data_IF_770024895190
#
_entry.id   IF_770024895190
#
_cell.length_a   1.000
_cell.length_b   1.000
_cell.length_c   1.000
_cell.angle_alpha   90.00
_cell.angle_beta   90.00
_cell.angle_gamma   90.00
#
_symmetry.space_group_name_H-M   'P 1'
#
loop_
_entity.id
_entity.type
_entity.pdbx_description
1 polymer ?
#
# COMPACT_ATOMS: atom_id res chain seq x y z
N UNK A 1 -16.81 30.15 4.27
CA UNK A 1 -16.43 30.44 5.30
C UNK A 1 -16.52 29.20 6.19
N UNK A 2 -15.57 28.86 6.78
CA UNK A 2 -15.62 28.00 7.76
C UNK A 2 -16.39 26.53 7.86
N UNK A 3 -16.10 25.74 8.00
CA UNK A 3 -15.36 24.57 8.79
C UNK A 3 -14.43 23.47 8.65
N UNK A 4 -12.98 23.31 8.69
CA UNK A 4 -12.46 22.98 9.78
C UNK A 4 -12.57 21.58 10.25
N UNK A 5 -11.78 20.67 9.33
CA UNK A 5 -11.70 19.01 9.94
C UNK A 5 -10.48 18.96 9.79
N UNK A 6 -9.34 19.30 10.24
CA UNK A 6 -7.79 18.97 10.75
C UNK A 6 -7.29 19.27 12.02
N UNK A 7 -7.73 18.20 12.39
CA UNK A 7 -7.14 17.65 13.70
C UNK A 7 -6.97 16.02 13.37
N UNK A 8 -6.62 15.55 12.46
CA UNK A 8 -5.73 14.37 12.45
C UNK A 8 -4.65 15.15 11.84
N UNK A 9 -3.38 14.26 12.60
CA UNK A 9 -1.73 13.98 11.62
C UNK A 9 -1.97 13.63 10.74
N UNK A 10 -1.85 14.32 9.90
CA UNK A 10 -1.35 14.01 8.32
C UNK A 10 -1.01 12.00 8.26
N UNK A 11 -2.26 11.00 8.24
CA UNK A 11 -2.30 10.30 8.11
C UNK A 11 -2.45 9.08 6.72
N UNK A 12 -2.24 10.55 5.75
CA UNK A 12 -1.87 10.07 3.92
C UNK A 12 -0.96 11.32 3.60
N UNK A 13 -0.17 10.32 2.78
CA UNK A 13 0.75 11.22 1.72
C UNK A 13 -0.07 12.48 1.10
N UNK A 14 -0.35 13.22 1.18
CA UNK A 14 -1.16 14.73 0.47
C UNK A 14 -0.17 14.66 -0.91
N UNK A 15 -1.31 14.28 -2.04
CA UNK A 15 -0.73 14.95 -3.40
C UNK A 15 -1.19 15.79 -3.68
N UNK A 16 -0.89 16.93 -4.21
CA UNK A 16 -1.34 18.05 -5.23
C UNK A 16 -2.73 17.90 -5.92
N UNK A 17 -4.34 17.94 -5.89
CA UNK A 17 -5.56 18.05 -6.70
C UNK A 17 -5.57 18.46 -7.87
N UNK A 18 -4.66 19.31 -7.79
CA UNK A 18 -4.15 20.08 -9.09
C UNK A 18 -3.42 19.41 -10.02
N UNK A 19 -2.38 18.89 -9.42
CA UNK A 19 -1.50 17.86 -10.16
C UNK A 19 -1.87 16.55 -10.64
N UNK A 20 -2.17 15.96 -9.68
CA UNK A 20 -2.60 14.73 -9.52
C UNK A 20 -4.26 14.26 -9.37
N UNK A 21 -5.21 14.30 -10.57
CA UNK A 21 -6.49 14.76 -10.51
C UNK A 21 -6.85 13.10 -10.64
N UNK A 22 -8.35 12.40 -10.08
CA UNK A 22 -8.44 11.09 -10.41
C UNK A 22 -8.57 10.69 -11.74
N UNK A 23 -9.60 11.86 -12.68
CA UNK A 23 -9.72 11.49 -13.48
C UNK A 23 -9.05 11.20 -14.66
N UNK A 24 -7.56 11.45 -14.45
CA UNK A 24 -7.05 11.37 -15.20
C UNK A 24 -5.57 9.92 -14.93
N UNK A 25 -6.42 9.35 -14.26
CA UNK A 25 -5.88 7.71 -13.81
C UNK A 25 -6.44 6.62 -14.78
N UNK A 26 -5.22 6.14 -14.76
CA UNK A 26 -5.10 4.98 -15.96
C UNK A 26 -6.39 3.81 -14.94
N UNK A 27 -7.63 3.38 -15.52
CA UNK A 27 -8.46 2.14 -14.67
C UNK A 27 -7.75 0.68 -15.05
N UNK A 28 -7.26 -0.07 -14.06
CA UNK A 28 -7.06 -1.29 -14.19
C UNK A 28 -8.29 -2.69 -13.63
N UNK A 29 -9.35 -2.18 -14.63
CA UNK A 29 -10.03 -4.06 -14.13
C UNK A 29 -9.27 -4.72 -13.94
N UNK A 30 -10.14 -5.99 -12.90
CA UNK A 30 -9.94 -7.25 -12.49
C UNK A 30 -11.72 -7.65 -12.52
N UNK A 31 -11.26 -9.28 -12.39
CA UNK A 31 -11.68 -10.44 -12.12
C UNK A 31 -11.64 -10.50 -11.17
N UNK A 32 -12.49 -11.69 -10.27
CA UNK A 32 -12.22 -12.74 -9.07
C UNK A 32 -10.97 -13.41 -9.77
N UNK A 33 -9.82 -13.30 -8.84
CA UNK A 33 -8.78 -14.61 -9.38
C UNK A 33 -7.29 -13.44 -9.94
N UNK A 34 -8.04 -12.37 -10.84
CA UNK A 34 -6.75 -11.55 -11.38
C UNK A 34 -5.97 -11.13 -9.98
N UNK A 35 -5.14 -11.09 -10.57
CA UNK A 35 -3.72 -10.25 -9.51
C UNK A 35 -3.47 -8.91 -9.91
N UNK A 36 -3.36 -8.00 -9.72
CA UNK A 36 -2.84 -6.48 -9.93
C UNK A 36 -1.39 -6.40 -9.50
N UNK A 37 -0.77 -6.62 -9.75
CA UNK A 37 1.01 -6.61 -9.53
C UNK A 37 1.31 -5.38 -9.47
N UNK A 38 1.52 -3.87 -8.78
CA UNK A 38 2.67 -2.62 -8.75
C UNK A 38 3.33 -2.55 -7.78
N UNK A 39 4.43 -1.73 -8.47
CA UNK A 39 5.31 -0.62 -7.16
C UNK A 39 4.41 0.02 -6.38
N UNK A 40 4.95 -0.66 -4.89
CA UNK A 40 4.37 0.09 -4.08
C UNK A 40 4.45 1.82 -3.83
N UNK A 41 5.36 2.55 -4.30
CA UNK A 41 5.77 4.14 -4.75
C UNK A 41 4.58 4.51 -5.38
N UNK A 42 4.27 3.11 -6.60
CA UNK A 42 3.07 4.05 -7.67
C UNK A 42 2.12 4.78 -7.17
N UNK A 43 1.55 6.37 -7.31
CA UNK A 43 0.22 6.52 -7.73
C UNK A 43 -0.87 5.65 -7.62
N UNK A 44 -1.10 5.32 -6.78
CA UNK A 44 -2.61 4.39 -6.92
C UNK A 44 -3.74 4.85 -5.87
N UNK A 45 -4.89 4.24 -6.15
CA UNK A 45 -6.39 4.35 -5.66
C UNK A 45 -7.10 3.78 -6.09
N UNK A 46 -8.38 4.16 -5.62
CA UNK A 46 -9.65 3.55 -6.72
C UNK A 46 -10.86 4.54 -6.50
N UNK A 47 -11.77 4.37 -7.23
CA UNK A 47 -12.80 5.28 -6.87
C UNK A 47 -13.45 4.61 -5.82
N UNK A 48 -14.33 5.57 -5.37
CA UNK A 48 -15.57 4.78 -4.52
C UNK A 48 -16.38 4.01 -4.84
N UNK A 49 -16.82 2.60 -4.18
CA UNK A 49 -17.32 1.99 -4.67
C UNK A 49 -19.10 2.48 -4.51
N UNK A 50 -19.50 1.97 -5.75
CA UNK A 50 -20.92 3.32 -5.61
C UNK A 50 -21.58 1.97 -5.76
N UNK A 51 -21.71 0.64 -5.80
CA UNK A 51 -22.18 -0.36 -5.89
C UNK A 51 -23.03 -1.10 -4.27
N UNK A 52 -24.28 -1.40 -4.40
CA UNK A 52 -24.21 -2.58 -3.51
C UNK A 52 -24.03 -3.85 -2.74
N UNK A 53 -22.70 -4.14 -3.70
CA UNK A 53 -21.65 -5.49 -2.97
C UNK A 53 -20.22 -5.00 -2.60
N UNK A 54 -19.96 -5.52 -1.60
CA UNK A 54 -18.27 -5.34 -1.26
C UNK A 54 -17.26 -6.05 -1.70
N UNK A 55 -16.62 -4.75 -2.40
CA UNK A 55 -15.18 -5.31 -2.94
C UNK A 55 -14.28 -5.56 -1.93
N UNK A 56 -14.10 -7.59 -2.62
CA UNK A 56 -13.17 -8.17 -1.07
C UNK A 56 -11.65 -8.14 -1.85
N UNK A 57 -10.50 -7.90 -1.48
CA UNK A 57 -9.56 -8.07 -1.60
C UNK A 57 -8.54 -9.00 -0.41
N UNK A 58 -7.29 -9.42 -1.33
CA UNK A 58 -6.36 -9.75 -0.60
C UNK A 58 -5.16 -9.51 -0.87
N UNK A 59 -4.50 -8.60 -0.17
CA UNK A 59 -3.06 -7.42 -0.12
C UNK A 59 -2.55 -7.72 0.41
N UNK A 60 -1.21 -8.63 -0.61
CA UNK A 60 0.28 -9.23 -0.10
C UNK A 60 1.19 -8.14 -0.47
N UNK A 61 1.98 -7.52 0.56
CA UNK A 61 3.26 -6.90 0.38
C UNK A 61 4.69 -7.37 0.27
N UNK A 62 5.61 -7.75 -0.92
CA UNK A 62 6.50 -8.20 -0.87
C UNK A 62 7.80 -7.10 -1.02
N UNK A 63 9.03 -7.22 -0.31
CA UNK A 63 10.02 -6.65 0.28
C UNK A 63 11.15 -7.22 0.29
N UNK A 64 12.19 -6.93 -0.15
CA UNK A 64 13.42 -7.54 -0.01
C UNK A 64 13.92 -7.82 1.15
N UNK A 65 14.57 -8.69 1.41
CA UNK A 65 15.24 -9.42 2.90
C UNK A 65 15.83 -7.91 3.82
N UNK A 66 16.84 -7.49 2.71
CA UNK A 66 17.55 -6.43 3.17
C UNK A 66 17.04 -4.86 3.48
N UNK A 67 15.69 -5.05 3.14
CA UNK A 67 14.84 -3.74 3.21
C UNK A 67 14.50 -3.45 4.76
N UNK A 68 15.23 -2.33 5.55
CA UNK A 68 15.09 -2.19 6.54
C UNK A 68 13.36 -1.05 6.57
N UNK A 69 12.26 -1.69 7.63
CA UNK A 69 11.09 -0.99 7.73
C UNK A 69 11.46 -0.21 8.71
N UNK A 70 11.16 1.24 8.71
CA UNK A 70 11.59 2.16 10.15
C UNK A 70 10.15 2.61 10.24
N UNK A 71 9.08 2.23 9.73
CA UNK A 71 7.59 2.93 10.02
C UNK A 71 6.37 1.55 9.44
N UNK A 72 5.14 1.66 9.97
CA UNK A 72 4.11 1.00 9.10
C UNK A 72 4.00 -0.16 10.16
N UNK A 73 2.41 -0.45 9.58
CA UNK A 73 1.52 -1.33 9.97
C UNK A 73 2.62 -2.96 10.42
N UNK A 74 3.64 -3.18 9.52
CA UNK A 74 4.12 -3.99 9.48
C UNK A 74 5.57 -4.59 9.99
N UNK A 75 5.88 -3.26 10.56
CA UNK A 75 7.18 -3.19 11.34
C UNK A 75 7.05 -4.17 12.50
N UNK A 76 8.23 -4.86 12.64
CA UNK A 76 8.71 -5.95 13.65
C UNK A 76 7.70 -6.89 13.39
N UNK A 77 7.07 -7.00 12.64
CA UNK A 77 6.35 -8.10 12.95
C UNK A 77 6.71 -9.44 12.04
N UNK A 78 6.20 -10.23 12.18
CA UNK A 78 7.58 -11.85 11.39
C UNK A 78 6.92 -11.72 9.80
N UNK A 79 7.79 -12.27 9.16
CA UNK A 79 7.88 -12.41 7.47
C UNK A 79 8.39 -13.56 7.24
N UNK A 80 7.45 -14.15 6.51
CA UNK A 80 7.68 -15.14 5.01
C UNK A 80 8.68 -15.19 4.41
N UNK A 81 10.30 -15.78 3.95
CA UNK A 81 10.87 -16.06 3.10
C UNK A 81 9.63 -16.73 2.07
N UNK A 82 9.55 -15.98 0.55
CA UNK A 82 8.77 -16.58 -0.09
C UNK A 82 9.70 -17.27 -1.08
N UNK A 83 10.71 -16.89 -1.49
CA UNK A 83 11.79 -17.43 -1.75
C UNK A 83 13.45 -16.72 -1.95
N UNK A 84 14.57 -17.75 -1.85
CA UNK A 84 16.10 -17.41 -1.97
C UNK A 84 16.14 -17.60 -0.25
N UNK A 85 17.19 -16.76 0.13
CA UNK A 85 17.64 -16.77 1.20
C UNK A 85 17.46 -15.35 2.08
N UNK A 86 17.39 -15.44 2.93
CA UNK A 86 17.67 -14.25 4.07
C UNK A 86 18.85 -14.72 4.05
N UNK A 87 20.17 -13.42 4.11
CA UNK A 87 21.46 -13.14 4.87
C UNK A 87 21.20 -13.11 6.15
N UNK A 88 21.99 -13.98 7.08
CA UNK A 88 22.24 -14.06 8.47
C UNK A 88 23.20 -12.91 8.82
N UNK A 89 22.84 -11.80 9.56
CA UNK A 89 23.77 -10.57 10.10
C UNK A 89 24.31 -11.38 11.51
N UNK A 90 25.45 -11.04 11.82
CA UNK A 90 26.24 -11.42 12.88
C UNK A 90 25.54 -10.67 14.17
N UNK A 91 25.76 -11.88 15.10
CA UNK A 91 24.47 -11.19 16.19
C UNK A 91 22.93 -11.34 15.86
N UNK A 92 22.31 -11.55 14.79
CA UNK A 92 20.94 -11.39 15.02
C UNK A 92 20.42 -12.86 15.22
N UNK A 93 19.25 -12.57 16.67
CA UNK A 93 18.86 -13.72 17.12
C UNK A 93 17.78 -14.66 16.21
N UNK A 94 17.77 -15.82 16.16
CA UNK A 94 17.23 -16.76 15.42
C UNK A 94 15.44 -16.62 15.85
#
# INVERSE_FOLDING_TARGET
>A
MLHRIWMGTPCEPYLPNDAWNLEDTVPVPARRGDMVIFHYDAVHGSRINQTDHVRRIVRIGYRDPANQQFAGQSKDRPRLMVCGRRPRIEGQAA
#
